data_IF_274837395470
#
_entry.id   IF_274837395470
#
_cell.length_a   1.000
_cell.length_b   1.000
_cell.length_c   1.000
_cell.angle_alpha   90.00
_cell.angle_beta   90.00
_cell.angle_gamma   90.00
#
_symmetry.space_group_name_H-M   'P 1'
#
loop_
_entity.id
_entity.type
_entity.pdbx_description
1 polymer ?
#
# COMPACT_ATOMS: atom_id res chain seq x y z
N UNK A 1 -14.64 17.19 15.55
CA UNK A 1 -13.17 15.86 15.26
C UNK A 1 -12.08 16.42 14.81
N UNK A 2 -11.61 15.45 15.15
CA UNK A 2 -10.03 15.97 14.92
C UNK A 2 -9.20 15.24 13.55
N UNK A 3 -8.97 15.37 13.11
CA UNK A 3 -8.27 14.49 11.75
C UNK A 3 -8.45 12.82 12.08
N UNK A 4 -7.88 12.28 13.11
CA UNK A 4 -7.30 11.50 13.51
C UNK A 4 -8.64 10.21 13.67
N UNK A 5 -9.66 11.29 14.52
CA UNK A 5 -11.02 11.11 14.89
C UNK A 5 -11.92 10.86 13.60
N UNK A 6 -12.04 11.34 12.31
CA UNK A 6 -12.22 11.00 11.67
C UNK A 6 -11.98 10.10 10.41
N UNK A 7 -10.37 9.73 10.53
CA UNK A 7 -10.12 8.50 10.08
C UNK A 7 -10.24 7.15 10.63
N UNK A 8 -10.59 7.62 11.90
CA UNK A 8 -10.78 6.15 12.63
C UNK A 8 -12.51 5.81 12.47
N UNK A 9 -13.06 6.81 12.25
CA UNK A 9 -14.73 6.49 11.75
C UNK A 9 -14.62 5.68 10.19
N UNK A 10 -14.15 6.29 9.66
CA UNK A 10 -14.02 5.50 7.73
C UNK A 10 -12.82 4.15 8.20
N UNK A 11 -12.07 3.94 9.13
CA UNK A 11 -11.82 2.92 8.98
C UNK A 11 -12.80 1.90 10.05
N UNK A 12 -13.43 2.21 10.44
CA UNK A 12 -14.47 1.01 11.11
C UNK A 12 -15.38 1.01 10.35
N UNK A 13 -15.89 1.81 9.13
CA UNK A 13 -16.87 1.61 8.07
C UNK A 13 -16.22 0.59 7.43
N UNK A 14 -15.04 0.02 7.35
CA UNK A 14 -14.48 -0.71 6.09
C UNK A 14 -15.58 -2.31 6.49
N UNK A 15 -15.74 -2.48 5.88
CA UNK A 15 -16.82 -4.29 5.31
C UNK A 15 -16.19 -4.88 4.40
N UNK A 16 -16.66 -5.81 4.80
CA UNK A 16 -16.27 -7.19 3.82
C UNK A 16 -17.02 -6.93 2.21
N UNK A 17 -16.69 -7.62 1.40
CA UNK A 17 -16.89 -7.20 -0.37
C UNK A 17 -17.04 -6.13 -0.74
N UNK A 18 -16.45 -6.29 -2.03
CA UNK A 18 -16.51 -4.85 -2.98
C UNK A 18 -17.59 -4.14 -3.29
N UNK A 19 -19.04 -4.85 -2.74
CA UNK A 19 -19.76 -4.33 -2.87
C UNK A 19 -20.05 -3.03 -1.23
N UNK A 20 -19.71 -3.23 -0.99
CA UNK A 20 -19.91 -2.54 0.23
C UNK A 20 -18.43 -1.74 0.41
N UNK A 21 -17.60 -1.63 -1.05
CA UNK A 21 -16.45 -0.67 -0.21
C UNK A 21 -16.55 0.95 -0.15
N UNK A 22 -16.00 1.23 0.70
CA UNK A 22 -16.04 2.84 0.76
C UNK A 22 -15.09 3.43 0.12
N UNK A 23 -15.49 4.54 -0.22
CA UNK A 23 -14.46 5.78 -0.64
C UNK A 23 -13.59 6.48 0.41
N UNK A 24 -12.54 6.75 0.04
CA UNK A 24 -11.08 7.31 0.42
C UNK A 24 -11.69 8.70 1.07
N UNK A 25 -11.44 9.47 2.50
CA UNK A 25 -11.70 10.68 2.95
C UNK A 25 -11.06 11.62 1.76
N UNK A 26 -12.13 12.44 1.38
CA UNK A 26 -11.48 13.64 0.37
C UNK A 26 -10.13 14.46 1.25
N UNK A 27 -10.57 14.80 2.32
CA UNK A 27 -9.22 15.51 3.24
C UNK A 27 -7.85 14.98 3.27
N UNK A 28 -7.20 15.44 2.25
CA UNK A 28 -5.95 14.78 2.58
C UNK A 28 -4.82 14.27 3.84
N UNK A 29 -5.22 15.05 4.99
CA UNK A 29 -4.61 14.50 6.17
C UNK A 29 -5.36 13.46 6.86
N UNK A 30 -6.79 13.58 7.00
CA UNK A 30 -7.90 12.47 6.93
C UNK A 30 -7.36 11.37 6.53
N UNK A 31 -6.69 11.22 4.89
CA UNK A 31 -6.25 10.16 4.27
C UNK A 31 -5.26 9.94 4.42
N UNK A 32 -4.40 10.73 4.85
CA UNK A 32 -3.23 9.94 4.93
C UNK A 32 -2.99 9.07 6.42
N UNK A 33 -3.84 9.59 7.38
CA UNK A 33 -3.65 9.13 8.79
C UNK A 33 -4.89 7.69 8.61
N UNK A 34 -5.51 7.33 7.79
CA UNK A 34 -6.34 6.33 7.23
C UNK A 34 -5.36 5.45 6.46
N UNK A 35 -4.68 5.83 5.42
CA UNK A 35 -3.83 5.04 4.87
C UNK A 35 -2.76 4.22 5.43
N UNK A 36 -2.35 4.72 6.76
CA UNK A 36 -1.58 4.00 8.11
C UNK A 36 -2.02 3.64 8.48
N UNK A 37 -3.22 3.50 9.04
CA UNK A 37 -3.76 2.53 9.48
C UNK A 37 -4.57 1.79 9.26
N UNK A 38 -4.54 1.10 7.78
CA UNK A 38 -5.02 0.12 6.73
C UNK A 38 -3.49 -0.62 6.49
N UNK A 39 -2.79 -0.09 6.24
CA UNK A 39 -1.14 -0.87 6.14
C UNK A 39 -1.15 -1.22 7.77
N UNK A 40 -1.34 -0.74 8.90
CA UNK A 40 -0.36 -1.09 9.60
C UNK A 40 -1.72 -2.46 10.58
N UNK A 41 -3.01 -1.96 10.11
CA UNK A 41 -4.21 -3.44 10.34
C UNK A 41 -3.43 -4.71 9.28
N UNK A 42 -2.94 -4.30 7.69
CA UNK A 42 -2.78 -5.03 6.83
C UNK A 42 -1.64 -5.87 7.16
N UNK A 43 -0.34 -5.11 8.23
CA UNK A 43 0.80 -5.98 8.64
C UNK A 43 0.34 -6.66 10.02
N UNK A 44 -0.64 -6.33 10.75
CA UNK A 44 -1.24 -7.39 11.44
C UNK A 44 -2.19 -8.37 11.41
N UNK A 45 -2.37 -8.55 10.26
CA UNK A 45 -3.35 -10.22 10.11
C UNK A 45 -4.47 -9.51 9.22
N UNK A 46 -4.77 -8.65 8.93
CA UNK A 46 -6.14 -7.80 8.37
C UNK A 46 -5.68 -8.23 6.89
N UNK A 47 -6.66 -8.01 5.75
CA UNK A 47 -6.87 -7.69 4.76
C UNK A 47 -8.05 -6.69 4.12
N UNK A 48 -7.26 -5.75 3.94
CA UNK A 48 -7.86 -4.39 2.92
C UNK A 48 -7.31 -3.96 2.25
N UNK A 49 -7.86 -3.68 0.93
CA UNK A 49 -7.28 -3.84 -0.51
C UNK A 49 -8.10 -2.49 -1.29
N UNK A 50 -7.56 -1.77 -1.78
CA UNK A 50 -8.08 -0.54 -2.79
C UNK A 50 -7.60 -0.51 -4.04
N UNK A 51 -8.46 -1.06 -4.68
CA UNK A 51 -8.58 -1.57 -6.54
C UNK A 51 -9.36 -0.22 -7.01
N UNK A 52 -9.35 0.83 -6.40
CA UNK A 52 -9.92 2.27 -7.38
C UNK A 52 -12.02 2.31 -7.35
N UNK A 53 -12.60 1.30 -6.83
CA UNK A 53 -13.72 1.40 -6.58
C UNK A 53 -13.88 0.78 -5.41
N UNK A 54 -12.68 1.41 -4.20
CA UNK A 54 -13.15 2.19 -2.83
C UNK A 54 -12.36 1.14 -2.24
N UNK A 55 -12.47 1.02 -0.63
CA UNK A 55 -11.81 0.20 0.28
C UNK A 55 -12.59 -0.65 1.09
N UNK A 56 -12.45 -1.91 0.98
CA UNK A 56 -12.72 -2.94 1.58
C UNK A 56 -12.34 -4.47 2.03
N UNK A 57 -12.65 -5.22 2.67
CA UNK A 57 -12.16 -6.51 2.83
C UNK A 57 -12.59 -7.63 1.91
N UNK A 58 -12.04 -8.05 0.78
CA UNK A 58 -12.33 -9.15 -0.35
C UNK A 58 -12.42 -10.51 0.73
N UNK A 59 -14.07 -11.02 -0.36
CA UNK A 59 -14.22 -12.23 0.33
C UNK A 59 -13.59 -13.23 -0.51
N UNK A 60 -12.88 -14.50 -0.15
CA UNK A 60 -12.59 -15.22 -0.89
C UNK A 60 -13.35 -16.01 -1.90
N UNK A 61 -14.64 -16.35 -1.65
CA UNK A 61 -15.78 -16.97 -2.29
C UNK A 61 -15.77 -16.42 -3.50
N UNK A 62 -15.64 -14.82 -3.61
CA UNK A 62 -16.74 -13.96 -4.58
C UNK A 62 -15.78 -13.42 -5.67
N UNK A 63 -15.62 -14.01 -7.38
CA UNK A 63 -14.78 -13.85 -8.12
C UNK A 63 -14.16 -12.57 -8.22
N UNK A 64 -15.21 -11.29 -8.18
CA UNK A 64 -14.97 -10.38 -8.70
C UNK A 64 -13.34 -9.55 -7.19
N UNK A 65 -13.76 -10.22 -6.03
CA UNK A 65 -13.39 -9.61 -5.04
C UNK A 65 -11.55 -10.45 -4.79
N UNK A 66 -11.86 -11.84 -5.42
CA UNK A 66 -10.67 -12.57 -6.10
C UNK A 66 -9.48 -11.92 -6.85
N UNK A 67 -10.16 -12.03 -7.99
CA UNK A 67 -9.49 -10.82 -8.60
C UNK A 67 -9.18 -9.41 -8.53
N UNK A 68 -9.64 -8.91 -7.88
CA UNK A 68 -9.49 -7.47 -7.26
C UNK A 68 -8.20 -7.80 -6.25
N UNK A 69 -8.46 -8.89 -5.49
CA UNK A 69 -7.01 -8.91 -4.42
C UNK A 69 -5.98 -9.61 -5.18
N UNK A 70 -6.20 -10.41 -6.17
CA UNK A 70 -4.88 -10.48 -7.11
C UNK A 70 -4.03 -8.93 -7.81
N UNK A 71 -4.86 -8.01 -8.31
CA UNK A 71 -4.45 -7.23 -8.87
C UNK A 71 -3.76 -6.27 -8.11
N UNK A 72 -4.27 -6.67 -6.68
CA UNK A 72 -3.71 -5.33 -5.80
C UNK A 72 -2.19 -5.40 -5.20
N UNK A 73 -2.59 -7.22 -4.41
CA UNK A 73 -1.55 -7.91 -4.80
C UNK A 73 -0.16 -8.12 -5.39
N UNK A 74 -0.70 -7.85 -6.95
CA UNK A 74 0.28 -7.70 -8.09
C UNK A 74 1.03 -6.51 -8.45
N UNK A 75 0.07 -5.43 -7.72
CA UNK A 75 0.17 -4.34 -7.87
C UNK A 75 1.55 -3.93 -6.85
N UNK A 76 1.39 -4.67 -5.30
CA UNK A 76 2.05 -4.47 -4.24
C UNK A 76 3.94 -4.93 -4.72
N UNK A 77 3.37 -6.13 -5.17
CA UNK A 77 4.57 -6.76 -5.91
C UNK A 77 5.54 -6.38 -6.45
N UNK A 78 4.80 -5.50 -7.91
CA UNK A 78 5.80 -4.70 -8.59
C UNK A 78 6.53 -3.61 -8.00
N UNK A 79 5.48 -2.74 -7.29
CA UNK A 79 6.15 -1.39 -6.47
C UNK A 79 7.51 -2.11 -5.43
N UNK A 80 7.55 -3.61 -5.00
CA UNK A 80 8.37 -4.09 -4.27
C UNK A 80 9.83 -3.82 -4.52
N UNK A 81 9.57 -4.36 -5.79
CA UNK A 81 10.74 -4.69 -7.26
C UNK A 81 11.21 -3.89 -7.81
N UNK A 82 10.58 -2.86 -8.04
CA UNK A 82 10.80 -1.31 -8.56
C UNK A 82 11.80 -0.74 -7.47
N UNK A 83 11.92 -0.63 -6.43
CA UNK A 83 12.31 -0.08 -5.03
C UNK A 83 13.78 -1.05 -5.13
N UNK A 84 13.62 -2.33 -5.22
CA UNK A 84 14.68 -3.11 -4.89
C UNK A 84 15.57 -2.94 -6.46
N UNK A 85 15.11 -3.33 -7.16
CA UNK A 85 15.96 -2.91 -7.99
C UNK A 85 16.81 -1.36 -7.95
N UNK A 86 15.80 -0.13 -8.07
CA UNK A 86 16.56 1.20 -7.74
C UNK A 86 17.73 0.93 -7.06
N UNK A 87 17.33 0.52 -5.73
CA UNK A 87 18.50 0.26 -4.79
C UNK A 87 19.55 -0.30 -5.08
N UNK A 88 19.84 -1.13 -5.58
CA UNK A 88 20.74 -2.39 -6.40
C UNK A 88 21.28 -1.98 -6.92
N UNK A 89 20.72 -1.15 -7.99
CA UNK A 89 21.42 -0.11 -8.91
C UNK A 89 22.32 1.27 -8.25
N UNK A 90 21.59 1.50 -7.35
CA UNK A 90 22.05 2.80 -6.48
C UNK A 90 23.64 2.60 -5.98
N UNK A 91 23.68 1.14 -5.09
CA UNK A 91 24.24 0.43 -4.79
C UNK A 91 25.82 0.19 -5.59
N UNK A 92 25.32 -0.50 -6.42
CA UNK A 92 26.79 -0.64 -7.43
C UNK A 92 27.08 0.74 -8.03
N UNK A 93 26.51 1.28 -8.76
CA UNK A 93 26.74 2.87 -8.62
C UNK A 93 27.53 3.59 -7.48
N UNK A 94 27.49 3.88 -6.40
CA UNK A 94 28.25 4.36 -5.83
C UNK A 94 29.36 3.27 -5.29
N UNK A 95 29.22 1.81 -5.04
CA UNK A 95 30.49 0.85 -4.87
C UNK A 95 31.65 1.32 -5.91
N UNK A 96 30.65 1.61 -7.51
CA UNK A 96 31.68 1.44 -8.60
C UNK A 96 33.21 3.27 -8.61
N UNK A 97 31.92 3.89 -7.92
CA UNK A 97 32.81 5.38 -7.80
C UNK A 97 33.97 5.41 -6.65
N UNK A 98 33.81 4.38 -5.59
CA UNK A 98 34.25 4.40 -4.59
C UNK A 98 35.99 3.77 -5.00
N UNK A 99 35.50 2.35 -5.65
CA UNK A 99 36.55 2.24 -6.96
C UNK A 99 37.74 3.08 -7.54
N UNK A 100 36.95 3.33 -8.07
CA UNK A 100 37.83 4.71 -9.39
C UNK A 100 38.51 5.59 -8.04
N UNK A 101 37.76 5.72 -7.30
CA UNK A 101 38.86 6.99 -6.69
C UNK A 101 39.73 6.47 -5.78
N UNK A 102 40.42 5.26 -5.66
CA UNK A 102 41.13 4.13 -5.22
C UNK A 102 42.10 4.21 -5.86
N UNK A 103 41.69 3.82 -7.17
CA UNK A 103 42.85 3.57 -8.64
C UNK A 103 43.33 4.53 -8.86
N UNK A 104 43.30 6.00 -8.42
CA UNK A 104 43.72 7.57 -8.88
C UNK A 104 44.25 7.72 -7.85
N UNK A 105 44.20 7.15 -6.87
CA UNK A 105 45.48 7.93 -5.74
C UNK A 105 46.96 6.59 -5.95
#
# INVERSE_FOLDING_TARGET
MTSREKAEDYFHRICDGHRNAIQRPADPSVDRIFRNMVEKANCNGDCIINVGKGVFRPIPSDPVDEAAFHEYIAKDLHRARAIQLKRLCMKQTYDSWSRCSEVSK
#
